data_IF_250668816077
#
_entry.id   IF_250668816077
#
_cell.length_a   1.000
_cell.length_b   1.000
_cell.length_c   1.000
_cell.angle_alpha   90.00
_cell.angle_beta   90.00
_cell.angle_gamma   90.00
#
_symmetry.space_group_name_H-M   'P 1'
#
loop_
_entity.id
_entity.type
_entity.pdbx_description
1 polymer ?
#
# COMPACT_ATOMS: atom_id res chain seq x y z
N UNK A 1 -12.02 -2.64 22.32
CA UNK A 1 -12.40 -3.32 21.44
C UNK A 1 -12.01 -4.71 20.83
N UNK A 2 -11.77 -6.05 20.66
CA UNK A 2 -11.07 -6.86 20.39
C UNK A 2 -11.66 -7.56 19.23
N UNK A 3 -11.30 -7.39 17.80
CA UNK A 3 -12.01 -7.41 16.13
C UNK A 3 -11.20 -9.34 15.81
N UNK A 4 -11.96 -10.13 16.05
CA UNK A 4 -12.00 -11.38 15.99
C UNK A 4 -11.71 -11.46 14.00
N UNK A 5 -11.27 -12.92 13.78
CA UNK A 5 -11.09 -13.53 12.62
C UNK A 5 -12.45 -13.36 11.77
N UNK A 6 -13.61 -13.90 12.56
CA UNK A 6 -15.20 -13.42 12.01
C UNK A 6 -15.10 -12.28 11.65
N UNK A 7 -14.61 -11.41 12.51
CA UNK A 7 -15.54 -9.61 11.80
C UNK A 7 -14.32 -9.24 10.91
N UNK A 8 -13.39 -9.28 10.91
CA UNK A 8 -12.80 -9.48 9.59
C UNK A 8 -13.38 -10.42 8.26
N UNK A 9 -13.65 -11.67 8.84
CA UNK A 9 -14.22 -11.81 7.52
C UNK A 9 -15.61 -11.40 6.49
N UNK A 10 -16.25 -10.56 7.66
CA UNK A 10 -17.06 -9.81 7.20
C UNK A 10 -16.86 -8.76 6.22
N UNK A 11 -15.82 -8.25 6.33
CA UNK A 11 -15.82 -6.85 5.51
C UNK A 11 -15.36 -7.40 4.42
N UNK A 12 -15.16 -8.44 3.26
CA UNK A 12 -15.30 -9.10 2.41
C UNK A 12 -13.70 -8.95 1.63
N UNK A 13 -13.79 -8.28 0.14
CA UNK A 13 -12.43 -8.22 0.00
C UNK A 13 -11.97 -6.83 0.22
N UNK A 14 -10.97 -6.54 0.58
CA UNK A 14 -10.10 -5.39 1.03
C UNK A 14 -9.26 -4.76 0.13
N UNK A 15 -9.30 -3.31 -0.37
CA UNK A 15 -8.35 -2.53 -0.70
C UNK A 15 -7.96 -1.48 0.10
N UNK A 16 -6.74 -1.49 0.19
CA UNK A 16 -6.10 -0.09 1.10
C UNK A 16 -5.12 0.57 0.39
N UNK A 17 -5.71 1.48 0.56
CA UNK A 17 -4.45 2.65 -0.04
C UNK A 17 -4.03 3.34 0.96
N UNK A 18 -2.23 3.74 0.67
CA UNK A 18 -1.60 4.46 1.63
C UNK A 18 -0.67 5.15 0.59
N UNK A 19 0.31 5.95 1.22
CA UNK A 19 1.02 6.85 0.66
C UNK A 19 2.51 6.52 0.73
N UNK A 20 3.14 5.49 1.14
CA UNK A 20 4.12 5.54 1.52
C UNK A 20 4.68 4.02 1.57
N UNK A 21 5.77 3.15 1.48
CA UNK A 21 5.99 1.81 1.52
C UNK A 21 5.87 1.79 3.50
N UNK A 22 5.91 0.36 3.57
CA UNK A 22 5.14 0.76 5.81
C UNK A 22 4.00 1.38 6.01
N UNK A 23 3.64 1.89 5.47
CA UNK A 23 2.19 2.57 6.06
C UNK A 23 1.38 1.22 6.54
N UNK A 24 1.05 0.05 5.43
CA UNK A 24 0.19 -1.02 5.34
C UNK A 24 0.11 -1.81 6.20
N UNK A 25 1.86 -1.81 6.58
CA UNK A 25 2.26 -2.80 7.80
C UNK A 25 2.05 -2.32 8.95
N UNK A 26 2.69 -1.15 8.93
CA UNK A 26 2.71 -0.33 10.73
C UNK A 26 0.93 -0.45 10.75
N UNK A 27 0.12 0.07 9.94
CA UNK A 27 -1.49 0.38 10.27
C UNK A 27 -2.36 -1.10 10.23
N UNK A 28 -2.40 -1.85 9.60
CA UNK A 28 -2.81 -2.74 9.15
C UNK A 28 -2.48 -4.44 9.04
N UNK A 29 -1.39 -4.67 9.07
CA UNK A 29 -0.85 -6.11 9.09
C UNK A 29 -1.67 -6.86 9.82
N UNK A 30 -1.72 -6.93 10.93
CA UNK A 30 -2.95 -8.14 11.57
C UNK A 30 -4.15 -8.24 10.73
N UNK A 31 -4.83 -6.79 10.42
CA UNK A 31 -6.35 -7.12 9.41
C UNK A 31 -5.75 -8.18 8.03
N UNK A 32 -4.54 -7.50 7.20
CA UNK A 32 -4.25 -8.28 6.26
C UNK A 32 -4.20 -9.69 6.30
N UNK A 33 -2.90 -9.94 7.24
CA UNK A 33 -2.74 -11.33 7.88
C UNK A 33 -3.82 -12.12 8.17
N UNK A 34 -4.98 -11.87 8.77
CA UNK A 34 -6.37 -12.62 9.11
C UNK A 34 -7.00 -12.55 8.13
N UNK A 35 -7.25 -11.65 6.89
CA UNK A 35 -7.91 -11.86 5.87
C UNK A 35 -7.75 -12.62 5.13
N UNK A 36 -6.17 -12.97 4.67
CA UNK A 36 -5.66 -13.95 3.59
C UNK A 36 -5.66 -14.97 4.28
N UNK A 37 -5.59 -15.38 5.57
CA UNK A 37 -6.04 -16.63 6.32
C UNK A 37 -7.42 -17.56 6.48
N UNK A 38 -8.37 -16.23 6.24
CA UNK A 38 -9.81 -16.23 6.16
C UNK A 38 -9.54 -16.22 4.75
N UNK A 39 -9.56 -16.96 3.59
CA UNK A 39 -9.35 -16.84 2.54
C UNK A 39 -9.91 -15.62 1.31
N UNK A 40 -9.99 -14.72 2.01
CA UNK A 40 -10.24 -13.16 1.45
C UNK A 40 -9.22 -12.27 0.75
N UNK A 41 -9.62 -12.05 -0.07
CA UNK A 41 -8.63 -10.95 -1.34
C UNK A 41 -8.30 -9.68 -0.46
N UNK A 42 -6.95 -9.31 -0.75
CA UNK A 42 -6.47 -8.47 -0.34
C UNK A 42 -5.74 -7.46 -1.53
N UNK A 43 -5.29 -6.46 -1.31
CA UNK A 43 -5.09 -5.84 -2.62
C UNK A 43 -4.22 -4.40 -1.98
N UNK A 44 -3.16 -3.73 -2.28
CA UNK A 44 -2.51 -2.69 -1.49
C UNK A 44 -1.92 -1.85 -2.46
N UNK A 45 -2.47 -0.71 -2.22
CA UNK A 45 -1.82 0.58 -3.32
C UNK A 45 -0.83 1.47 -2.82
N UNK A 46 0.30 1.65 -3.25
CA UNK A 46 0.97 2.48 -2.33
C UNK A 46 1.38 3.78 -3.66
N UNK A 47 1.19 5.08 -3.23
CA UNK A 47 1.18 6.07 -3.86
C UNK A 47 2.53 6.40 -3.65
N UNK A 48 3.44 6.75 -3.45
CA UNK A 48 4.87 7.41 -3.85
C UNK A 48 6.01 6.03 -3.07
N UNK A 49 7.24 5.97 -3.54
CA UNK A 49 8.09 4.94 -3.10
C UNK A 49 8.64 5.56 -2.05
N UNK A 50 8.29 6.59 -1.38
CA UNK A 50 8.40 7.27 0.02
C UNK A 50 10.25 7.65 -0.30
N UNK A 51 10.16 8.43 -1.41
CA UNK A 51 11.89 8.80 -1.53
C UNK A 51 12.43 9.89 -0.88
N UNK A 52 11.54 10.72 -0.56
CA UNK A 52 12.20 12.37 0.14
C UNK A 52 11.97 11.82 1.86
N UNK A 53 12.08 10.42 2.44
CA UNK A 53 11.75 10.17 3.20
C UNK A 53 13.23 10.29 4.51
N UNK A 54 14.18 10.53 3.71
CA UNK A 54 15.54 11.35 4.59
C UNK A 54 16.13 12.81 4.70
N UNK A 55 16.92 13.31 5.17
CA UNK A 55 17.17 14.48 5.03
C UNK A 55 18.66 14.48 4.75
N UNK A 56 19.55 13.32 4.62
CA UNK A 56 20.96 13.06 3.86
C UNK A 56 20.83 12.65 2.70
N UNK A 57 20.03 13.41 1.79
CA UNK A 57 20.68 13.33 0.27
C UNK A 57 22.12 12.44 -0.19
N UNK A 58 22.93 12.94 0.33
CA UNK A 58 24.32 12.76 0.21
C UNK A 58 24.43 11.15 0.34
N UNK A 59 23.76 10.59 1.37
CA UNK A 59 24.00 9.08 1.83
C UNK A 59 22.78 8.41 1.65
N UNK A 60 21.71 8.98 1.25
CA UNK A 60 20.85 8.11 0.53
C UNK A 60 20.30 9.19 -0.52
N UNK A 61 20.34 8.54 -1.88
CA UNK A 61 19.91 9.56 -2.67
C UNK A 61 18.17 8.94 -3.14
N UNK A 62 17.50 9.68 -3.22
CA UNK A 62 16.17 9.62 -3.27
C UNK A 62 15.72 8.30 -4.53
N UNK A 63 16.50 8.15 -5.26
CA UNK A 63 16.21 7.19 -6.39
C UNK A 63 16.82 5.78 -5.50
N UNK A 64 17.87 5.89 -4.77
CA UNK A 64 18.47 4.75 -4.19
C UNK A 64 17.54 4.17 -2.95
N UNK A 65 17.08 5.12 -2.44
CA UNK A 65 16.28 4.77 -1.54
C UNK A 65 14.78 4.44 -1.65
N UNK A 66 14.20 5.08 -2.99
CA UNK A 66 12.51 4.73 -3.17
C UNK A 66 13.44 3.32 -4.06
N UNK A 67 14.05 2.81 -4.45
CA UNK A 67 14.36 1.41 -4.15
C UNK A 67 14.55 -0.07 -3.37
N UNK A 68 15.21 0.79 -2.56
CA UNK A 68 15.05 0.17 -1.21
C UNK A 68 13.69 -0.09 -0.54
N UNK A 69 13.16 0.88 -0.37
CA UNK A 69 11.77 0.83 0.34
C UNK A 69 10.95 -0.07 -0.48
N UNK A 70 11.10 -0.24 -1.80
CA UNK A 70 9.86 -1.04 -2.92
C UNK A 70 10.39 -2.74 -2.48
N UNK A 71 11.84 -2.65 -2.48
CA UNK A 71 11.76 -4.31 -2.10
C UNK A 71 11.84 -4.68 -0.73
N UNK A 72 11.60 -3.58 0.36
CA UNK A 72 10.85 -3.72 1.86
C UNK A 72 9.79 -4.17 1.85
N UNK A 73 9.17 -3.37 0.86
CA UNK A 73 7.54 -3.74 0.43
C UNK A 73 7.11 -4.87 -0.15
N UNK A 74 7.78 -5.28 -1.09
CA UNK A 74 7.37 -6.54 -1.65
C UNK A 74 7.61 -7.36 -0.85
N UNK A 75 8.83 -7.69 0.28
CA UNK A 75 9.08 -8.55 1.13
C UNK A 75 8.05 -8.62 2.03
N UNK A 76 7.71 -7.27 2.62
CA UNK A 76 7.05 -7.59 3.21
C UNK A 76 5.21 -8.15 3.23
N UNK A 77 5.05 -7.65 2.05
CA UNK A 77 3.24 -8.00 1.55
C UNK A 77 3.49 -9.68 1.20
N UNK A 78 4.57 -9.69 0.87
CA UNK A 78 4.93 -11.36 -0.12
C UNK A 78 4.72 -12.25 1.92
N UNK A 79 5.29 -12.25 2.59
CA UNK A 79 5.37 -12.57 4.19
C UNK A 79 3.67 -12.45 4.81
N UNK A 80 3.45 -11.34 4.37
CA UNK A 80 1.64 -11.56 5.08
C UNK A 80 0.83 -12.13 3.87
N UNK A 81 1.32 -12.94 3.11
CA UNK A 81 0.59 -13.55 1.61
C UNK A 81 -0.41 -12.25 0.88
N UNK A 82 0.18 -10.97 0.82
CA UNK A 82 -0.57 -10.32 -0.27
C UNK A 82 0.13 -10.45 -1.40
N UNK A 83 -0.71 -10.50 -2.78
CA UNK A 83 -0.23 -11.00 -3.73
C UNK A 83 -0.38 -9.25 -4.98
N UNK A 84 -1.76 -8.69 -4.63
CA UNK A 84 -2.03 -7.44 -5.31
C UNK A 84 -1.59 -6.55 -4.94
N UNK A 85 -0.70 -5.79 -5.44
CA UNK A 85 -0.10 -4.56 -4.92
C UNK A 85 0.30 -3.64 -6.77
N UNK A 86 -0.03 -2.25 -6.18
CA UNK A 86 -0.42 -1.47 -7.32
C UNK A 86 0.37 0.02 -6.79
N UNK A 87 1.00 0.47 -7.53
CA UNK A 87 2.28 1.77 -7.78
C UNK A 87 0.77 2.60 -8.16
N UNK A 88 1.10 3.72 -7.42
CA UNK A 88 0.09 4.71 -8.47
C UNK A 88 2.03 5.84 -9.38
N UNK A 89 2.78 5.85 -8.34
CA UNK A 89 3.92 6.09 -9.11
C UNK A 89 4.51 7.46 -8.78
N UNK A 90 3.76 8.50 -7.60
CA UNK A 90 3.85 9.52 -7.35
C UNK A 90 4.97 10.06 -6.86
N UNK A 91 5.98 11.18 -7.31
CA UNK A 91 6.85 11.34 -6.63
C UNK A 91 6.75 12.48 -5.06
N UNK A 92 7.04 11.43 -4.02
CA UNK A 92 6.89 12.46 -2.69
C UNK A 92 7.03 13.39 -2.45
N UNK A 93 6.52 13.79 -1.75
CA UNK A 93 6.32 15.05 -1.02
C UNK A 93 5.78 16.26 -2.05
N UNK A 94 5.41 15.80 -3.21
CA UNK A 94 4.97 16.62 -4.59
C UNK A 94 3.08 15.65 -4.77
N UNK A 95 2.60 15.23 -4.16
CA UNK A 95 1.22 14.58 -4.05
C UNK A 95 0.00 16.20 -4.18
N UNK A 96 0.79 17.05 -3.84
CA UNK A 96 -0.45 18.16 -3.51
C UNK A 96 -0.11 18.98 -5.10
N UNK A 97 0.78 18.67 -6.30
CA UNK A 97 1.01 19.06 -7.53
C UNK A 97 0.47 18.07 -8.47
N UNK A 98 -0.35 17.11 -8.15
CA UNK A 98 -0.70 15.93 -9.02
C UNK A 98 -2.06 16.81 -9.63
N UNK A 99 -2.12 16.65 -11.16
CA UNK A 99 -3.47 16.95 -11.71
C UNK A 99 -4.21 15.93 -11.64
N UNK A 100 -5.14 16.31 -11.10
CA UNK A 100 -6.69 15.25 -11.40
C UNK A 100 -7.22 15.97 -13.00
N UNK A 101 -7.71 14.89 -13.62
CA UNK A 101 -8.38 13.78 -12.58
C UNK A 101 -7.72 12.38 -12.75
N UNK A 102 -6.04 11.96 -13.06
CA UNK A 102 -5.39 10.62 -13.38
C UNK A 102 -5.29 10.32 -12.17
N UNK A 103 -4.99 10.80 -10.90
CA UNK A 103 -4.83 9.82 -9.56
C UNK A 103 -6.12 9.29 -8.95
N UNK A 104 -7.83 9.97 -9.15
CA UNK A 104 -9.11 9.36 -9.06
C UNK A 104 -9.32 8.55 -9.57
N UNK A 105 -9.13 8.66 -11.14
CA UNK A 105 -9.68 7.66 -12.36
C UNK A 105 -8.85 6.25 -11.98
N UNK A 106 -7.58 6.39 -11.37
CA UNK A 106 -6.67 5.11 -11.45
C UNK A 106 -7.21 4.29 -9.75
N UNK A 107 -7.44 4.78 -9.13
CA UNK A 107 -8.29 4.74 -7.74
C UNK A 107 -9.70 4.01 -8.10
N UNK A 108 -10.12 4.64 -9.16
CA UNK A 108 -11.78 3.80 -9.05
C UNK A 108 -11.65 3.01 -10.32
N UNK A 109 -10.99 2.96 -10.67
CA UNK A 109 -10.24 1.64 -12.23
C UNK A 109 -10.06 0.74 -10.90
N UNK A 110 -9.63 0.64 -9.62
CA UNK A 110 -9.27 -0.09 -8.81
C UNK A 110 -10.16 -0.38 -7.84
N UNK A 111 -11.16 0.04 -7.55
CA UNK A 111 -12.17 -0.12 -6.47
C UNK A 111 -12.97 -0.78 -7.75
N UNK A 112 -13.69 -0.58 -8.81
CA UNK A 112 -14.16 -1.41 -9.60
C UNK A 112 -13.72 -2.92 -10.11
N UNK A 113 -12.23 -2.66 -10.13
CA UNK A 113 -11.68 -4.03 -10.29
C UNK A 113 -11.99 -5.18 -9.57
N UNK A 114 -11.71 -4.80 -8.14
CA UNK A 114 -11.55 -5.13 -6.54
C UNK A 114 -13.40 -5.62 -5.91
N UNK A 115 -13.72 -5.21 -6.38
CA UNK A 115 -14.94 -4.44 -5.62
C UNK A 115 -15.22 -4.44 -4.27
N UNK A 116 -14.58 -3.91 -3.17
CA UNK A 116 -14.11 -4.24 -2.06
C UNK A 116 -15.07 -3.85 -1.02
#
# INVERSE_FOLDING_TARGET
>A
MKLSKKDIKKLGTILGVWAHPDDETFSSACIMAAAIENGQTVACVTATRGEAGVRDESRWPAERLGDIRSQELATALELLGVSNHHWLDYPDGCCCDIDEPSPVGRIVELIETYNP
#
